data_IF_341154913619
#
_entry.id   IF_341154913619
#
_cell.length_a   1.000
_cell.length_b   1.000
_cell.length_c   1.000
_cell.angle_alpha   90.00
_cell.angle_beta   90.00
_cell.angle_gamma   90.00
#
_symmetry.space_group_name_H-M   'P 1'
#
loop_
_entity.id
_entity.type
_entity.pdbx_description
1 polymer ?
#
# COMPACT_ATOMS: atom_id res chain seq x y z
N UNK A 1 2.08 3.97 -16.84
CA UNK A 1 1.96 3.88 -15.32
C UNK A 1 2.17 2.03 -15.15
N UNK A 2 2.51 1.96 -13.93
CA UNK A 2 3.27 0.37 -13.54
C UNK A 2 2.40 -0.46 -13.49
N UNK A 3 2.83 -1.50 -13.74
CA UNK A 3 1.81 -3.02 -13.76
C UNK A 3 2.26 -3.56 -12.40
N UNK A 4 1.31 -3.92 -11.49
CA UNK A 4 1.11 -4.45 -10.47
C UNK A 4 0.78 -6.05 -10.89
N UNK A 5 2.22 -6.66 -10.84
CA UNK A 5 1.05 -8.29 -10.29
C UNK A 5 0.78 -9.22 -8.87
N UNK A 6 -0.41 -9.39 -8.97
CA UNK A 6 -1.29 -10.27 -8.09
C UNK A 6 -0.66 -11.27 -7.22
N UNK A 7 -1.17 -11.64 -6.01
CA UNK A 7 -0.73 -12.72 -6.02
C UNK A 7 -1.05 -13.96 -6.65
N UNK A 8 -2.12 -14.46 -7.34
CA UNK A 8 -2.67 -15.27 -8.48
C UNK A 8 -1.86 -15.34 -9.86
N UNK A 9 -0.67 -14.16 -9.99
CA UNK A 9 -0.32 -14.10 -11.09
C UNK A 9 -1.00 -12.99 -12.10
N UNK A 10 -2.09 -12.30 -11.65
CA UNK A 10 -2.52 -11.36 -12.87
C UNK A 10 -2.15 -10.16 -12.47
N UNK A 11 -2.18 -9.54 -14.01
CA UNK A 11 -1.57 -7.89 -13.79
C UNK A 11 -2.92 -6.85 -14.40
N UNK A 12 -2.66 -6.15 -13.25
CA UNK A 12 -3.20 -4.99 -13.30
C UNK A 12 -2.72 -3.34 -13.07
N UNK A 13 -3.23 -2.79 -14.10
CA UNK A 13 -2.14 -1.04 -13.91
C UNK A 13 -2.41 -0.69 -12.24
N UNK A 14 -1.87 -0.07 -11.85
CA UNK A 14 -1.29 0.59 -10.68
C UNK A 14 -2.36 1.69 -10.85
N UNK A 15 -3.27 1.70 -9.65
CA UNK A 15 -4.47 2.62 -9.36
C UNK A 15 -4.09 2.87 -8.00
N UNK A 16 -3.94 4.25 -7.60
CA UNK A 16 -3.52 5.01 -6.93
C UNK A 16 -4.26 5.00 -5.64
N UNK A 17 -5.87 5.07 -5.89
CA UNK A 17 -6.97 4.69 -5.19
C UNK A 17 -6.85 3.97 -4.22
N UNK A 18 -6.33 2.88 -4.71
CA UNK A 18 -6.00 1.11 -3.65
C UNK A 18 -5.00 1.81 -2.77
N UNK A 19 -3.92 2.32 -2.90
CA UNK A 19 -3.47 2.82 -1.50
C UNK A 19 -3.84 3.97 -1.07
N UNK A 20 -4.46 4.63 -1.45
CA UNK A 20 -4.44 6.09 -0.81
C UNK A 20 -6.07 5.22 0.39
N UNK A 21 -6.80 4.76 -0.37
CA UNK A 21 -7.93 4.21 0.89
C UNK A 21 -7.49 2.94 1.44
N UNK A 22 -6.51 2.46 1.51
CA UNK A 22 -5.49 1.52 2.73
C UNK A 22 -5.05 2.60 3.82
N UNK A 23 -4.82 3.36 3.37
CA UNK A 23 -3.74 4.59 3.93
C UNK A 23 -4.56 5.27 5.05
N UNK A 24 -5.89 5.37 4.08
CA UNK A 24 -6.95 6.39 5.44
C UNK A 24 -7.59 5.71 6.16
N UNK A 25 -7.41 3.91 5.95
CA UNK A 25 -8.46 2.70 6.84
C UNK A 25 -7.35 2.41 7.69
N UNK A 26 -6.00 2.71 7.58
CA UNK A 26 -4.59 2.32 8.03
C UNK A 26 -5.05 3.69 9.18
N UNK A 27 -5.60 4.78 9.28
CA UNK A 27 -5.85 5.77 10.36
C UNK A 27 -5.23 7.32 9.21
N UNK A 28 -4.29 7.27 8.29
CA UNK A 28 -4.22 8.16 7.77
C UNK A 28 -4.45 9.32 7.01
N UNK A 29 -4.27 10.77 7.67
CA UNK A 29 -5.42 11.88 6.76
C UNK A 29 -5.05 11.41 5.26
N UNK A 30 -6.32 11.81 4.30
CA UNK A 30 -6.47 11.97 3.23
C UNK A 30 -5.47 12.75 2.63
N UNK A 31 -4.64 13.73 3.03
CA UNK A 31 -3.61 14.34 2.34
C UNK A 31 -2.14 13.26 2.29
N UNK A 32 -1.67 13.21 3.47
CA UNK A 32 -0.77 12.03 3.90
C UNK A 32 -0.77 10.77 2.99
N UNK A 33 -2.12 10.38 2.57
CA UNK A 33 -2.19 8.86 1.81
C UNK A 33 -2.18 9.42 0.46
N UNK A 34 -2.72 10.63 -0.15
CA UNK A 34 -1.98 10.82 -1.41
C UNK A 34 -0.42 11.39 -1.60
N UNK A 35 -0.34 11.56 -0.72
CA UNK A 35 1.24 11.79 -0.80
C UNK A 35 2.12 10.77 -0.69
N UNK A 36 1.95 9.97 0.22
CA UNK A 36 2.44 8.50 -0.17
C UNK A 36 2.07 7.86 -1.44
N UNK A 37 0.52 8.05 -1.86
CA UNK A 37 0.27 7.34 -2.83
C UNK A 37 1.13 7.82 -4.47
N UNK A 38 1.77 8.77 -4.75
CA UNK A 38 2.24 9.67 -5.12
C UNK A 38 3.79 9.36 -5.12
N UNK A 39 4.67 9.17 -3.90
CA UNK A 39 5.64 8.74 -3.45
C UNK A 39 5.69 7.17 -4.37
N UNK A 40 5.27 6.55 -3.76
CA UNK A 40 4.96 5.51 -4.08
C UNK A 40 5.04 5.00 -5.79
N UNK A 41 4.13 5.78 -6.62
CA UNK A 41 3.83 5.79 -7.94
C UNK A 41 5.28 6.33 -8.26
N UNK A 42 5.94 7.07 -7.84
CA UNK A 42 7.24 7.71 -8.67
C UNK A 42 8.69 6.64 -8.35
N UNK A 43 8.46 5.98 -6.96
CA UNK A 43 9.35 4.64 -6.94
C UNK A 43 9.32 3.08 -7.37
N UNK A 44 8.38 2.63 -7.95
CA UNK A 44 8.00 1.23 -8.12
C UNK A 44 8.75 1.71 -9.23
N UNK A 45 8.68 0.20 -10.27
CA UNK A 45 9.54 -0.27 -11.26
C UNK A 45 8.11 -0.30 -12.50
N UNK A 46 8.47 -0.48 -13.57
CA UNK A 46 7.05 -0.53 -14.78
C UNK A 46 6.40 -1.61 -14.41
N UNK A 47 7.18 -3.19 -13.75
CA UNK A 47 6.59 -3.99 -13.27
C UNK A 47 6.98 -4.57 -12.02
N UNK A 48 5.74 -4.55 -11.06
CA UNK A 48 6.33 -4.93 -9.56
C UNK A 48 5.37 -6.08 -8.94
N UNK A 49 5.52 -6.69 -8.39
CA UNK A 49 4.77 -7.28 -7.08
C UNK A 49 4.00 -6.80 -6.31
N UNK A 50 2.45 -7.23 -6.34
CA UNK A 50 1.74 -6.18 -5.02
C UNK A 50 2.45 -6.51 -3.89
N UNK A 51 3.21 -7.28 -3.29
CA UNK A 51 3.48 -7.69 -1.93
C UNK A 51 4.49 -6.40 -1.38
N UNK A 52 5.54 -6.28 -2.88
CA UNK A 52 6.80 -5.31 -2.66
C UNK A 52 6.07 -3.87 -2.43
N UNK A 53 4.66 -3.82 -3.55
CA UNK A 53 4.38 -2.34 -3.32
C UNK A 53 3.66 -1.92 -1.53
N UNK A 54 3.02 -3.40 -1.46
CA UNK A 54 2.51 -3.34 -0.06
C UNK A 54 3.83 -3.11 1.45
N UNK A 55 4.79 -3.72 1.10
CA UNK A 55 5.98 -3.67 1.99
C UNK A 55 6.51 -2.15 1.60
N UNK A 56 6.43 -0.99 0.87
CA UNK A 56 6.85 0.36 0.84
C UNK A 56 5.90 1.04 1.04
N UNK A 57 4.86 0.64 1.25
CA UNK A 57 3.65 1.23 1.78
C UNK A 57 3.65 1.15 3.23
N UNK A 58 3.61 -0.26 3.57
CA UNK A 58 3.97 0.01 5.03
C UNK A 58 5.05 1.03 5.96
N UNK A 59 5.81 0.77 4.93
CA UNK A 59 7.69 1.41 5.41
C UNK A 59 7.30 2.82 5.45
N UNK A 60 6.69 3.80 4.18
CA UNK A 60 6.34 5.12 4.38
C UNK A 60 5.23 5.17 5.38
N UNK A 61 4.22 4.28 5.68
CA UNK A 61 3.27 4.81 7.06
C UNK A 61 4.53 4.73 8.41
N UNK A 62 4.79 3.84 8.67
CA UNK A 62 6.11 3.52 9.70
C UNK A 62 6.74 4.46 10.18
N UNK A 63 7.39 5.41 9.01
CA UNK A 63 8.10 6.74 9.03
C UNK A 63 7.63 8.06 9.15
N UNK A 64 5.90 7.92 9.18
CA UNK A 64 5.21 8.97 8.84
C UNK A 64 4.90 8.81 10.72
N UNK A 65 3.96 7.89 11.21
CA UNK A 65 3.02 7.75 12.17
C UNK A 65 3.47 5.85 12.17
N UNK A 66 4.16 4.64 13.30
CA UNK A 66 4.40 3.91 13.46
C UNK A 66 2.74 2.85 14.03
N UNK A 67 1.55 3.51 14.62
CA UNK A 67 0.62 3.72 14.66
C UNK A 67 -0.30 3.07 13.48
N UNK A 68 -0.11 3.84 12.16
CA UNK A 68 -0.78 3.40 11.33
C UNK A 68 -0.41 2.44 10.46
N UNK A 69 0.99 2.03 10.45
CA UNK A 69 1.39 0.89 10.00
C UNK A 69 0.66 -0.54 10.57
N UNK A 70 0.57 -0.24 11.86
CA UNK A 70 0.33 -1.47 12.91
C UNK A 70 -1.00 -1.70 12.48
N UNK A 71 -2.09 -0.86 12.37
CA UNK A 71 -3.19 -0.31 12.56
C UNK A 71 -3.58 -1.05 10.89
N UNK A 72 -2.59 -0.65 9.79
CA UNK A 72 -3.11 -1.74 8.65
C UNK A 72 -2.57 -3.24 8.58
N UNK A 73 -1.50 -3.75 9.56
CA UNK A 73 -1.24 -5.28 9.71
C UNK A 73 -2.62 -5.56 10.05
N UNK A 74 -2.95 -4.63 11.45
CA UNK A 74 -3.91 -5.57 11.58
C UNK A 74 -5.61 -5.75 11.04
N UNK A 75 -5.83 -4.74 10.19
CA UNK A 75 -6.72 -4.82 8.91
C UNK A 75 -6.30 -5.72 8.13
N UNK A 76 -5.17 -5.94 8.11
CA UNK A 76 -4.46 -6.90 6.78
C UNK A 76 -5.24 -8.45 7.18
N UNK A 77 -4.36 -8.56 8.43
CA UNK A 77 -4.77 -10.01 9.42
C UNK A 77 -6.16 -10.28 9.54
N UNK A 78 -6.99 -8.94 10.10
CA UNK A 78 -8.30 -9.28 10.39
C UNK A 78 -9.54 -9.51 8.79
N UNK A 79 -9.35 -8.82 8.19
CA UNK A 79 -10.21 -8.77 7.17
C UNK A 79 -9.88 -9.82 6.06
N UNK A 80 -8.26 -9.36 5.22
CA UNK A 80 -7.70 -10.33 4.02
C UNK A 80 -7.34 -11.79 4.32
N UNK A 81 -6.98 -11.99 6.02
CA UNK A 81 -6.78 -13.08 6.56
C UNK A 81 -5.53 -13.16 6.23
N UNK A 82 -4.31 -12.38 6.32
CA UNK A 82 -2.91 -12.35 5.42
C UNK A 82 -2.52 -12.78 6.73
N UNK A 83 -1.19 -13.66 7.14
CA UNK A 83 -0.47 -13.97 8.48
C UNK A 83 0.68 -14.33 7.60
N UNK A 84 1.06 -13.21 6.79
CA UNK A 84 2.32 -13.01 6.29
C UNK A 84 3.06 -11.68 6.69
#
# INVERSE_FOLDING_TARGET
>A
MPSIIKRNGLEEGFIPEKIIVSCIKAGATPSIAREIAKEIESIIPDKVESKEVRKIVLEALEKRNPKWAENWRIYDRAVKKRFE
#
